data_IF_575274362893
#
_entry.id   IF_575274362893
#
_cell.length_a   1.000
_cell.length_b   1.000
_cell.length_c   1.000
_cell.angle_alpha   90.00
_cell.angle_beta   90.00
_cell.angle_gamma   90.00
#
_symmetry.space_group_name_H-M   'P 1'
#
loop_
_entity.id
_entity.type
_entity.pdbx_description
1 polymer ?
#
# COMPACT_ATOMS: atom_id res chain seq x y z
N UNK A 1 -0.88 7.48 -16.35
CA UNK A 1 -1.02 9.02 -15.21
C UNK A 1 -0.02 9.47 -14.25
N UNK A 2 0.37 10.45 -14.31
CA UNK A 2 1.07 11.24 -14.09
C UNK A 2 1.36 11.01 -11.59
N UNK A 3 0.35 11.11 -11.81
CA UNK A 3 -0.54 11.47 -9.79
C UNK A 3 -1.04 10.18 -9.28
N UNK A 4 -0.25 10.29 -8.18
CA UNK A 4 -0.06 8.62 -8.05
C UNK A 4 -1.83 8.07 -7.45
N UNK A 5 -2.51 9.45 -7.13
CA UNK A 5 -3.89 9.45 -6.51
C UNK A 5 -4.88 9.91 -8.07
N UNK A 6 -5.84 9.60 -7.95
CA UNK A 6 -7.25 10.05 -9.02
C UNK A 6 -8.67 10.67 -8.26
N UNK A 7 -9.31 11.12 -8.27
CA UNK A 7 -10.57 11.82 -7.63
C UNK A 7 -11.50 10.61 -8.29
N UNK A 8 -12.58 10.73 -7.03
CA UNK A 8 -14.26 9.47 -7.75
C UNK A 8 -14.59 10.35 -8.77
N UNK A 9 -14.41 11.83 -8.90
CA UNK A 9 -15.11 12.22 -10.07
C UNK A 9 -14.64 12.24 -11.68
N UNK A 10 -13.53 12.01 -11.18
CA UNK A 10 -12.42 11.53 -12.55
C UNK A 10 -12.67 9.91 -12.98
N UNK A 11 -12.61 9.00 -11.94
CA UNK A 11 -12.87 7.60 -12.46
C UNK A 11 -14.12 7.87 -12.65
N UNK A 12 -15.30 8.59 -12.33
CA UNK A 12 -16.43 8.40 -12.75
C UNK A 12 -16.46 9.10 -14.01
N UNK A 13 -16.10 9.90 -14.82
CA UNK A 13 -16.16 10.39 -16.08
C UNK A 13 -14.96 9.40 -16.99
N UNK A 14 -14.48 8.29 -16.25
CA UNK A 14 -13.60 7.26 -16.90
C UNK A 14 -14.23 6.07 -17.10
N UNK A 15 -15.23 5.90 -16.87
CA UNK A 15 -15.83 4.49 -16.44
C UNK A 15 -16.02 3.27 -17.57
N UNK A 16 -16.40 4.02 -18.64
CA UNK A 16 -16.57 3.76 -19.67
C UNK A 16 -15.32 3.60 -20.48
N UNK A 17 -14.03 3.80 -20.30
CA UNK A 17 -13.23 3.44 -20.75
C UNK A 17 -12.88 2.27 -21.31
N UNK A 18 -12.64 1.38 -21.74
CA UNK A 18 -11.94 -0.27 -21.80
C UNK A 18 -10.89 -0.12 -21.49
N UNK A 19 -9.65 0.45 -21.39
CA UNK A 19 -8.68 1.00 -20.74
C UNK A 19 -8.54 0.66 -19.48
N UNK A 20 -9.37 1.36 -18.75
CA UNK A 20 -9.52 1.66 -17.59
C UNK A 20 -10.02 0.55 -16.60
N UNK A 21 -8.68 -0.10 -15.96
CA UNK A 21 -9.50 -1.29 -14.42
C UNK A 21 -9.50 -0.67 -13.49
N UNK A 22 -10.61 -0.83 -12.97
CA UNK A 22 -10.79 -0.56 -11.61
C UNK A 22 -10.20 -1.90 -10.86
N UNK A 23 -9.49 -1.70 -9.74
CA UNK A 23 -9.23 -3.36 -8.55
C UNK A 23 -9.88 -2.59 -7.30
N UNK A 24 -10.29 -3.17 -6.56
CA UNK A 24 -10.58 -3.63 -5.32
C UNK A 24 -9.81 -4.46 -4.56
N UNK A 25 -9.04 -3.77 -3.61
CA UNK A 25 -7.97 -4.16 -2.81
C UNK A 25 -8.27 -3.81 -1.13
N UNK A 26 -9.78 -3.67 -1.29
CA UNK A 26 -10.04 -4.51 -0.15
C UNK A 26 -9.67 -5.63 0.71
N UNK A 27 -8.96 -5.42 2.18
CA UNK A 27 -9.00 -6.37 3.08
C UNK A 27 -10.41 -7.11 4.03
N UNK A 28 -10.53 -7.97 3.40
CA UNK A 28 -12.09 -8.35 3.90
C UNK A 28 -11.51 -8.69 5.67
N UNK A 29 -10.38 -8.95 6.17
CA UNK A 29 -9.83 -8.77 7.80
C UNK A 29 -8.71 -7.55 7.80
N UNK A 30 -8.74 -6.90 8.75
CA UNK A 30 -7.97 -5.84 9.22
C UNK A 30 -7.39 -5.36 10.34
N UNK A 31 -6.30 -4.94 10.70
CA UNK A 31 -5.60 -4.77 11.95
C UNK A 31 -6.00 -3.95 12.49
N UNK A 32 -6.96 -2.83 12.04
CA UNK A 32 -7.82 -1.53 12.43
C UNK A 32 -8.90 -1.87 13.13
N UNK A 33 -9.43 -3.33 12.96
CA UNK A 33 -11.13 -3.55 12.89
C UNK A 33 -12.41 -2.42 12.88
N UNK A 34 -11.71 -1.79 11.53
CA UNK A 34 -12.91 -0.58 11.42
C UNK A 34 -13.73 -1.62 10.11
N UNK A 35 -14.71 -0.94 10.37
CA UNK A 35 -16.00 -1.14 9.73
C UNK A 35 -16.75 -0.17 8.74
N UNK A 36 -17.53 -0.21 7.69
CA UNK A 36 -17.56 0.78 7.10
C UNK A 36 -18.82 0.64 6.85
N UNK A 37 -19.76 -0.65 6.69
CA UNK A 37 -20.87 -1.05 6.39
C UNK A 37 -20.85 -1.59 4.63
N UNK A 38 -19.63 -1.26 4.13
CA UNK A 38 -19.99 -0.99 2.49
C UNK A 38 -19.00 -2.74 2.16
N UNK A 39 -18.95 -3.71 3.08
CA UNK A 39 -18.42 -4.79 2.76
C UNK A 39 -18.72 -5.99 1.95
N UNK A 40 -19.78 -5.29 1.20
CA UNK A 40 -20.87 -6.37 0.41
C UNK A 40 -21.04 -5.98 -1.28
N UNK A 41 -20.39 -4.40 -1.48
CA UNK A 41 -20.78 -4.03 -2.27
C UNK A 41 -19.02 -3.40 -2.88
N UNK A 42 -19.16 -2.90 -4.18
CA UNK A 42 -18.15 -2.67 -5.00
C UNK A 42 -18.41 -1.33 -6.08
N UNK A 43 -17.68 -0.81 -6.74
CA UNK A 43 -17.82 0.26 -7.49
C UNK A 43 -17.89 -0.82 -8.56
N UNK A 44 -19.01 0.06 -9.98
CA UNK A 44 -19.32 -1.47 -10.67
C UNK A 44 -18.24 -1.94 -11.27
N UNK A 45 -17.82 -2.98 -12.00
CA UNK A 45 -17.00 -3.64 -12.47
C UNK A 45 -15.89 -3.56 -12.23
N UNK A 46 -15.64 -3.16 -11.37
CA UNK A 46 -14.37 -3.54 -9.92
C UNK A 46 -14.11 -5.11 -10.03
N UNK A 47 -12.76 -5.48 -10.15
CA UNK A 47 -12.30 -6.61 -10.23
C UNK A 47 -11.47 -6.79 -8.50
N UNK A 48 -11.86 -7.71 -8.06
CA UNK A 48 -11.30 -7.66 -6.81
C UNK A 48 -9.78 -8.50 -6.79
N UNK A 49 -8.50 -7.53 -5.73
CA UNK A 49 -7.26 -7.68 -5.74
C UNK A 49 -6.54 -8.01 -4.48
N UNK A 50 -6.73 -9.26 -5.06
CA UNK A 50 -6.48 -10.26 -3.06
C UNK A 50 -5.10 -10.00 -2.85
N UNK A 51 -4.62 -8.98 -2.00
CA UNK A 51 -3.68 -8.91 -1.26
C UNK A 51 -2.86 -9.49 -0.84
N UNK A 52 -3.76 -10.44 0.28
CA UNK A 52 -3.51 -11.51 1.20
C UNK A 52 -2.94 -12.36 0.72
N UNK A 53 -3.59 -13.23 -0.12
CA UNK A 53 -3.85 -14.59 -0.90
C UNK A 53 -3.08 -14.48 -1.96
N UNK A 54 -3.76 -13.74 -3.33
CA UNK A 54 -3.44 -13.89 -4.81
C UNK A 54 -2.38 -12.89 -4.83
N UNK A 55 -2.03 -12.21 -4.13
CA UNK A 55 -1.39 -10.90 -4.31
C UNK A 55 0.05 -10.85 -3.19
N UNK A 56 0.55 -12.45 -2.79
CA UNK A 56 1.11 -12.81 -1.72
C UNK A 56 2.09 -13.67 -2.16
N UNK A 57 3.23 -13.83 -1.41
CA UNK A 57 3.94 -15.04 -1.58
C UNK A 57 3.61 -15.88 -0.46
N UNK A 58 2.62 -16.80 -0.34
CA UNK A 58 1.60 -17.45 0.76
C UNK A 58 2.53 -18.40 1.38
N UNK A 59 3.88 -19.12 0.66
CA UNK A 59 4.47 -20.01 1.39
C UNK A 59 5.68 -18.98 2.36
N UNK A 60 5.79 -18.39 2.21
CA UNK A 60 6.30 -17.61 3.22
C UNK A 60 5.63 -17.00 4.27
N UNK A 61 6.44 -17.27 5.83
CA UNK A 61 5.80 -17.19 6.63
C UNK A 61 5.34 -15.45 7.44
N UNK A 62 5.79 -14.67 6.53
CA UNK A 62 5.53 -13.94 7.02
C UNK A 62 4.73 -13.05 5.98
N UNK A 63 3.74 -12.31 6.73
CA UNK A 63 2.58 -12.09 6.08
C UNK A 63 2.52 -11.23 5.19
N UNK A 64 1.92 -11.06 3.72
CA UNK A 64 1.67 -10.25 2.53
C UNK A 64 2.90 -9.79 1.82
N UNK A 65 4.28 -10.94 2.15
CA UNK A 65 5.98 -10.60 1.52
C UNK A 65 5.07 -10.65 0.05
N UNK A 66 6.24 -10.19 -0.62
CA UNK A 66 6.33 -10.03 -2.38
C UNK A 66 6.31 -11.09 -2.68
N UNK A 67 5.52 -11.67 -3.82
CA UNK A 67 5.26 -12.60 -4.48
C UNK A 67 6.35 -12.42 -5.84
N UNK A 68 7.17 -13.76 -6.48
CA UNK A 68 7.76 -13.89 -7.33
C UNK A 68 6.76 -12.54 -8.41
N UNK A 69 7.54 -12.09 -9.57
CA UNK A 69 7.58 -11.34 -11.04
C UNK A 69 6.47 -12.09 -11.09
N UNK A 70 7.41 -13.51 -11.98
CA UNK A 70 6.33 -14.20 -12.89
C UNK A 70 4.80 -14.65 -12.19
N UNK A 71 4.59 -14.95 -10.87
CA UNK A 71 3.30 -14.96 -10.13
C UNK A 71 2.59 -13.85 -10.30
N UNK A 72 3.23 -12.45 -9.82
CA UNK A 72 2.47 -11.30 -10.38
C UNK A 72 1.53 -11.21 -11.49
N UNK A 73 2.89 -11.28 -12.69
CA UNK A 73 2.43 -11.33 -13.85
C UNK A 73 1.16 -12.17 -14.71
N UNK A 74 0.93 -13.63 -14.04
CA UNK A 74 0.29 -14.65 -13.83
C UNK A 74 -1.02 -14.08 -13.30
N UNK A 75 -1.24 -13.75 -12.09
CA UNK A 75 -2.39 -13.55 -11.84
C UNK A 75 -2.46 -11.51 -12.17
N UNK A 76 -2.04 -10.91 -12.66
CA UNK A 76 -2.66 -9.73 -12.95
C UNK A 76 -3.11 -9.86 -14.28
N UNK A 77 -2.26 -10.94 -15.15
CA UNK A 77 -3.23 -11.55 -16.43
C UNK A 77 -4.55 -12.16 -16.60
N UNK A 78 -5.10 -12.90 -15.38
CA UNK A 78 -6.25 -13.86 -14.66
C UNK A 78 -6.97 -12.03 -14.34
N UNK A 79 -6.61 -11.21 -14.10
CA UNK A 79 -7.18 -10.02 -13.77
C UNK A 79 -7.83 -9.18 -15.21
N UNK A 80 -7.00 -9.45 -16.27
CA UNK A 80 -7.25 -9.02 -17.99
C UNK A 80 -6.60 -7.59 -17.71
N UNK A 81 -5.74 -7.78 -17.02
CA UNK A 81 -4.21 -6.48 -16.96
C UNK A 81 -3.72 -6.45 -18.33
N UNK A 82 -3.54 -5.76 -19.15
CA UNK A 82 -2.82 -5.40 -19.88
C UNK A 82 -1.91 -4.26 -19.59
N UNK A 83 -0.83 -4.29 -20.52
CA UNK A 83 0.55 -3.48 -20.71
C UNK A 83 0.20 -2.46 -20.29
N UNK A 84 -0.90 -1.95 -20.97
CA UNK A 84 -1.14 -0.43 -21.63
C UNK A 84 -2.48 -0.37 -20.58
N UNK A 85 -2.58 -0.96 -19.81
CA UNK A 85 -3.75 -0.76 -18.71
C UNK A 85 -3.68 0.53 -17.94
N UNK A 86 -4.67 1.51 -17.63
CA UNK A 86 -4.74 2.55 -16.58
C UNK A 86 -5.48 1.94 -15.28
N UNK A 87 -4.77 1.40 -14.07
CA UNK A 87 -4.99 1.19 -12.97
C UNK A 87 -5.51 1.97 -12.28
N UNK A 88 -7.13 2.17 -11.59
CA UNK A 88 -7.18 2.49 -10.32
C UNK A 88 -7.09 1.49 -9.41
N UNK A 89 -6.91 1.48 -8.36
CA UNK A 89 -6.67 0.53 -7.04
C UNK A 89 -7.92 1.87 -5.84
N UNK A 90 -8.46 1.16 -5.28
CA UNK A 90 -9.41 1.61 -3.96
C UNK A 90 -9.51 0.41 -3.17
N UNK A 91 -9.91 0.88 -1.73
CA UNK A 91 -10.25 -0.14 -0.86
C UNK A 91 -11.34 0.48 -0.28
N UNK A 92 -12.38 -0.66 0.50
CA UNK A 92 -13.55 -0.01 1.44
C UNK A 92 -13.56 0.99 2.52
N UNK A 93 -12.62 1.37 3.36
CA UNK A 93 -11.82 2.08 4.10
C UNK A 93 -11.51 3.56 4.23
N UNK A 94 -11.59 3.62 2.60
CA UNK A 94 -10.92 4.91 1.82
C UNK A 94 -9.56 5.09 1.47
N UNK A 95 -8.99 5.37 2.23
CA UNK A 95 -7.39 5.03 2.16
C UNK A 95 -6.41 3.69 3.17
N UNK A 96 -6.46 3.02 3.03
CA UNK A 96 -5.66 1.83 3.95
C UNK A 96 -5.26 0.86 3.34
N UNK A 97 -5.41 -0.45 2.27
CA UNK A 97 -5.05 -1.34 1.46
C UNK A 97 -4.81 -0.95 -0.21
N UNK A 98 -5.03 0.01 -0.60
CA UNK A 98 -5.40 0.63 -2.06
C UNK A 98 -3.74 0.96 -2.21
N UNK A 99 -3.03 1.77 -1.38
CA UNK A 99 -1.55 2.12 -1.45
C UNK A 99 -0.65 0.69 -1.70
N UNK A 100 -0.91 -0.26 -1.09
CA UNK A 100 -0.20 -1.36 -1.09
C UNK A 100 -0.29 -2.04 -2.53
N UNK A 101 -1.56 -1.93 -2.84
CA UNK A 101 -1.29 -2.95 -4.69
C UNK A 101 -0.69 -2.08 -5.40
N UNK A 102 -1.08 -0.33 -5.03
CA UNK A 102 -0.65 0.39 -5.86
C UNK A 102 1.16 0.20 -6.07
N UNK A 103 1.59 0.69 -4.69
CA UNK A 103 3.01 -0.47 -4.51
C UNK A 103 3.13 -1.30 -5.45
N UNK A 104 2.59 -2.56 -5.61
CA UNK A 104 3.11 -3.61 -5.83
C UNK A 104 2.83 -3.65 -7.13
N UNK A 105 1.94 -2.84 -8.18
CA UNK A 105 1.94 -2.33 -9.87
C UNK A 105 3.58 -1.33 -10.02
N UNK A 106 3.61 -0.63 -8.99
CA UNK A 106 5.23 0.29 -9.40
C UNK A 106 6.05 -0.62 -9.28
N UNK A 107 6.23 -1.35 -8.23
CA UNK A 107 7.59 -2.42 -7.85
C UNK A 107 7.69 -3.62 -9.61
N UNK A 108 6.65 -4.02 -9.36
CA UNK A 108 6.52 -4.62 -11.09
C UNK A 108 6.42 -4.26 -12.46
N UNK A 109 6.80 -2.50 -12.02
CA UNK A 109 7.02 -1.81 -13.51
C UNK A 109 5.69 -1.16 -14.35
N UNK A 110 4.41 -1.48 -13.42
CA UNK A 110 3.27 -0.38 -13.81
C UNK A 110 3.12 0.78 -13.45
N UNK A 111 3.70 1.42 -14.39
CA UNK A 111 3.69 2.92 -14.22
C UNK A 111 2.37 3.50 -13.70
N UNK A 112 1.18 3.03 -14.91
CA UNK A 112 0.17 3.65 -15.14
C UNK A 112 -0.82 3.27 -14.31
N UNK A 113 -0.93 3.16 -12.87
CA UNK A 113 -1.36 3.29 -11.92
C UNK A 113 -2.00 4.06 -10.93
N UNK A 114 -3.15 4.74 -9.95
CA UNK A 114 -3.54 5.38 -8.99
C UNK A 114 -4.33 5.06 -8.29
N UNK A 115 -4.02 5.73 -7.11
CA UNK A 115 -4.98 5.19 -6.00
C UNK A 115 -6.32 5.95 -6.31
N UNK A 116 -7.58 5.65 -5.67
CA UNK A 116 -8.99 6.46 -5.84
C UNK A 116 -8.70 6.94 -4.48
N UNK A 117 -8.66 8.22 -4.58
CA UNK A 117 -8.36 9.07 -3.23
C UNK A 117 -9.87 9.16 -2.49
N UNK A 118 -10.18 8.51 -1.62
CA UNK A 118 -11.44 8.47 -0.48
C UNK A 118 -12.29 6.94 -0.70
N UNK A 119 -11.49 5.85 -1.95
CA UNK A 119 -12.05 4.91 -1.87
C UNK A 119 -13.24 4.58 -2.29
N UNK A 120 -13.96 3.25 -1.74
CA UNK A 120 -15.34 3.39 -1.82
C UNK A 120 -16.36 3.79 -0.74
N UNK A 121 -16.04 4.43 0.13
CA UNK A 121 -16.85 5.50 0.98
C UNK A 121 -16.92 6.97 0.13
N UNK A 122 -16.24 7.25 -0.47
CA UNK A 122 -16.06 8.77 -0.64
C UNK A 122 -17.18 8.46 -2.39
N UNK A 123 -16.80 7.01 -2.96
CA UNK A 123 -17.41 7.06 -4.02
C UNK A 123 -19.21 6.95 -4.00
N UNK A 124 -19.29 6.53 -2.81
CA UNK A 124 -20.76 5.79 -2.66
C UNK A 124 -21.51 7.36 -1.90
N UNK A 125 -20.95 8.38 -0.92
CA UNK A 125 -21.30 9.54 -0.79
C UNK A 125 -21.92 10.40 -2.17
N UNK A 126 -20.92 10.12 -2.93
CA UNK A 126 -21.06 11.02 -4.31
C UNK A 126 -22.49 10.15 -4.99
N UNK A 127 -22.54 9.38 -4.52
CA UNK A 127 -23.72 8.77 -5.36
C UNK A 127 -23.45 7.80 -6.39
N UNK A 128 -22.25 7.83 -6.97
CA UNK A 128 -21.50 7.10 -7.81
C UNK A 128 -22.77 5.52 -7.97
N UNK A 129 -22.44 4.71 -9.19
CA UNK A 129 -22.65 3.13 -9.57
C UNK A 129 -22.04 2.53 -8.69
N UNK A 130 -22.55 1.52 -7.76
CA UNK A 130 -21.94 0.52 -7.38
C UNK A 130 -23.00 -0.72 -7.53
N UNK A 131 -22.15 -2.50 -7.23
CA UNK A 131 -22.74 -3.56 -7.35
C UNK A 131 -22.58 -4.46 -6.24
N UNK A 132 -23.71 -5.29 -5.94
CA UNK A 132 -22.83 -6.68 -5.28
C UNK A 132 -21.88 -6.87 -5.80
N UNK A 133 -20.73 -7.87 -4.99
CA UNK A 133 -19.60 -8.20 -5.11
C UNK A 133 -19.76 -9.44 -5.98
N UNK A 134 -19.44 -9.56 -7.17
CA UNK A 134 -19.83 -11.23 -8.12
C UNK A 134 -19.08 -12.14 -7.25
N UNK A 135 -20.01 -13.48 -7.52
CA UNK A 135 -19.49 -14.48 -7.28
C UNK A 135 -18.58 -15.14 -8.47
N UNK A 136 -17.48 -15.53 -8.26
CA UNK A 136 -16.45 -15.96 -9.05
C UNK A 136 -16.03 -15.47 -10.47
N UNK A 137 -15.92 -14.15 -10.68
CA UNK A 137 -16.37 -13.62 -12.19
C UNK A 137 -14.98 -14.00 -12.91
N UNK A 138 -15.09 -14.17 -13.51
CA UNK A 138 -13.82 -14.65 -15.01
C UNK A 138 -13.18 -13.53 -15.86
N UNK A 139 -12.61 -13.28 -16.49
CA UNK A 139 -11.80 -12.24 -17.13
C UNK A 139 -11.39 -12.38 -18.50
N UNK A 140 -11.27 -11.81 -19.56
CA UNK A 140 -10.34 -12.54 -21.05
C UNK A 140 -8.90 -12.06 -20.31
N UNK A 141 -8.06 -13.00 -20.57
CA UNK A 141 -6.78 -12.51 -20.34
C UNK A 141 -6.11 -11.61 -20.75
N UNK A 142 -5.66 -11.28 -19.91
CA UNK A 142 -4.34 -9.88 -20.16
C UNK A 142 -3.24 -10.23 -20.45
N UNK A 143 -2.74 -9.50 -21.37
CA UNK A 143 -1.22 -8.98 -21.86
C UNK A 143 0.07 -8.53 -20.83
N UNK A 144 -0.25 -8.41 -19.36
CA UNK A 144 0.45 -7.71 -18.33
C UNK A 144 1.85 -8.47 -18.51
N UNK A 145 2.78 -7.60 -18.74
CA UNK A 145 4.53 -7.95 -18.14
C UNK A 145 5.22 -7.33 -17.33
N UNK A 146 5.50 -8.31 -16.14
CA UNK A 146 6.45 -7.47 -14.80
C UNK A 146 7.53 -7.63 -14.90
N UNK A 147 7.86 -6.39 -14.60
CA UNK A 147 9.23 -5.39 -15.07
C UNK A 147 9.98 -5.37 -13.64
N UNK A 148 10.10 -6.32 -12.70
CA UNK A 148 10.26 -5.85 -11.24
C UNK A 148 12.08 -5.07 -11.18
N UNK A 149 11.44 -4.20 -10.53
CA UNK A 149 12.71 -2.82 -10.14
C UNK A 149 12.73 -2.90 -8.92
N UNK A 150 14.15 -3.97 -8.43
CA UNK A 150 14.56 -3.96 -7.02
C UNK A 150 14.69 -2.79 -6.06
N UNK A 151 15.15 -1.86 -6.75
CA UNK A 151 15.52 -0.68 -6.03
C UNK A 151 14.24 0.09 -5.24
N UNK A 152 13.26 -0.19 -5.36
CA UNK A 152 12.16 0.13 -4.49
C UNK A 152 11.69 -0.59 -3.53
N UNK A 153 12.44 -2.26 -3.18
CA UNK A 153 12.43 -3.01 -1.78
C UNK A 153 13.79 -2.63 -1.12
N UNK A 154 13.40 -2.57 0.08
CA UNK A 154 14.59 -3.06 1.35
C UNK A 154 14.68 -4.22 1.48
N UNK A 155 15.93 -4.69 1.81
CA UNK A 155 15.75 -5.98 2.86
C UNK A 155 16.18 -6.13 3.95
N UNK A 156 16.28 -6.93 5.02
CA UNK A 156 16.46 -7.09 6.29
C UNK A 156 18.25 -6.35 6.55
N UNK A 157 18.82 -7.17 5.71
CA UNK A 157 20.38 -6.52 5.54
C UNK A 157 20.41 -5.18 5.08
N UNK A 158 20.08 -4.87 4.19
CA UNK A 158 19.97 -3.38 3.82
C UNK A 158 19.78 -2.73 4.99
N UNK A 159 18.43 -2.53 5.87
CA UNK A 159 17.96 -2.22 6.75
C UNK A 159 19.26 -1.81 8.02
N UNK A 160 19.65 -2.98 8.32
CA UNK A 160 20.88 -2.82 9.14
C UNK A 160 22.12 -2.08 8.81
N UNK A 161 22.44 -2.10 7.33
CA UNK A 161 23.73 -1.20 6.77
C UNK A 161 23.16 0.14 6.75
N UNK A 162 21.77 0.71 6.38
CA UNK A 162 21.17 1.53 6.63
C UNK A 162 21.34 2.13 8.37
N UNK A 163 21.33 1.60 9.59
CA UNK A 163 21.18 2.17 10.80
C UNK A 163 23.02 2.59 10.87
N UNK A 164 23.67 1.92 10.35
CA UNK A 164 25.14 2.10 10.39
C UNK A 164 25.43 3.09 9.56
N UNK A 165 24.96 3.45 8.22
CA UNK A 165 25.30 4.86 7.53
C UNK A 165 24.39 5.58 7.32
N UNK A 166 23.18 5.74 7.90
CA UNK A 166 22.35 6.58 7.60
C UNK A 166 21.95 7.39 6.44
N UNK A 167 22.64 7.07 5.70
CA UNK A 167 22.41 7.11 3.91
C UNK A 167 20.98 7.26 3.51
N UNK A 168 19.63 6.79 4.29
CA UNK A 168 18.37 7.07 4.03
C UNK A 168 17.54 7.03 5.31
N UNK A 169 16.55 8.25 5.25
CA UNK A 169 15.36 8.17 6.60
C UNK A 169 14.25 7.34 6.39
N UNK A 170 14.28 6.19 7.45
CA UNK A 170 13.55 5.26 7.95
C UNK A 170 12.21 5.84 8.47
N UNK A 171 10.81 6.00 8.04
CA UNK A 171 10.07 6.00 8.34
C UNK A 171 8.84 4.86 8.75
N UNK A 172 8.93 4.58 10.02
CA UNK A 172 7.74 3.76 10.43
C UNK A 172 6.13 4.34 10.46
N UNK A 173 5.30 3.82 10.01
CA UNK A 173 4.02 4.54 9.48
C UNK A 173 2.77 3.36 10.98
N UNK A 174 3.72 3.23 11.71
CA UNK A 174 2.71 2.88 12.91
C UNK A 174 2.51 3.56 13.73
N UNK A 175 1.32 3.09 14.67
CA UNK A 175 0.76 3.84 15.98
C UNK A 175 1.90 4.21 16.52
N UNK A 176 1.55 5.62 17.03
CA UNK A 176 3.06 6.31 17.99
C UNK A 176 3.62 5.19 19.28
N UNK A 177 2.07 4.42 20.03
CA UNK A 177 2.20 3.64 21.35
C UNK A 177 2.85 2.39 20.59
N UNK A 178 3.03 1.98 19.95
CA UNK A 178 3.97 0.74 19.43
C UNK A 178 4.50 1.26 18.63
N UNK A 179 5.40 2.02 18.20
CA UNK A 179 6.33 2.71 17.86
C UNK A 179 7.32 2.87 19.46
N UNK A 180 6.77 3.56 19.68
CA UNK A 180 7.44 3.69 21.41
C UNK A 180 7.65 2.66 22.37
N UNK A 181 7.02 1.48 21.79
CA UNK A 181 7.03 0.38 22.43
C UNK A 181 5.88 0.11 23.83
N UNK A 182 5.28 1.01 23.67
CA UNK A 182 4.23 1.20 24.90
C UNK A 182 2.90 0.40 24.21
N UNK A 183 2.94 -1.36 25.21
CA UNK A 183 1.65 -2.29 24.60
C UNK A 183 2.51 -3.13 24.18
N UNK A 184 1.41 -4.15 24.08
CA UNK A 184 1.82 -4.74 23.17
C UNK A 184 1.38 -4.86 21.09
N UNK A 185 2.11 -5.75 20.95
CA UNK A 185 2.12 -5.99 19.28
C UNK A 185 0.84 -6.75 19.07
N UNK A 186 0.14 -6.17 17.96
CA UNK A 186 -1.34 -7.47 17.26
C UNK A 186 -0.82 -8.59 17.46
N UNK A 187 0.34 -9.47 16.78
CA UNK A 187 0.52 -10.29 16.72
C UNK A 187 1.67 -11.04 17.69
N UNK A 188 0.80 -12.36 18.16
CA UNK A 188 2.12 -12.63 19.36
C UNK A 188 3.39 -12.91 18.63
N UNK A 189 4.54 -12.83 19.93
CA UNK A 189 5.69 -13.62 19.74
C UNK A 189 6.31 -12.33 18.98
N UNK A 190 6.03 -10.99 18.39
CA UNK A 190 6.94 -10.09 18.36
C UNK A 190 7.17 -9.01 19.53
N UNK A 191 8.68 -9.08 19.74
CA UNK A 191 9.03 -7.33 20.54
C UNK A 191 8.55 -6.03 20.19
N UNK A 192 8.21 -5.51 21.54
CA UNK A 192 7.40 -3.99 21.39
C UNK A 192 9.09 -2.86 21.16
N UNK A 193 8.58 -2.06 20.17
CA UNK A 193 9.46 -0.65 20.15
C UNK A 193 9.42 -0.36 18.30
N UNK A 194 11.08 0.34 18.21
CA UNK A 194 11.04 -0.09 16.49
C UNK A 194 12.55 -0.11 16.11
N UNK A 195 12.73 -0.10 15.08
CA UNK A 195 14.01 0.14 14.40
C UNK A 195 14.84 1.36 14.90
N UNK A 196 15.96 1.27 15.02
CA UNK A 196 16.72 1.98 15.57
C UNK A 196 17.12 3.73 14.42
N UNK A 197 17.08 4.50 15.05
CA UNK A 197 16.98 5.39 13.88
C UNK A 197 16.14 6.02 13.33
N UNK A 198 14.70 5.25 13.50
CA UNK A 198 13.94 5.35 12.74
C UNK A 198 12.69 6.50 13.19
N UNK A 199 12.33 7.36 12.25
CA UNK A 199 11.26 8.14 12.35
C UNK A 199 9.91 7.72 12.76
N UNK A 200 9.08 8.35 13.32
CA UNK A 200 7.64 7.83 13.69
C UNK A 200 6.82 8.75 12.97
N UNK A 201 5.68 8.46 11.70
CA UNK A 201 4.89 9.58 11.05
C UNK A 201 3.58 8.34 10.86
N UNK A 202 2.66 8.45 12.18
CA UNK A 202 1.54 7.42 11.62
C UNK A 202 1.01 7.99 10.71
N UNK A 203 0.40 6.69 9.69
CA UNK A 203 0.01 6.99 8.41
C UNK A 203 -1.50 7.59 8.49
N UNK A 204 -2.29 7.41 10.55
CA UNK A 204 -3.54 8.65 10.20
C UNK A 204 -3.32 9.93 10.45
N UNK A 205 -2.32 10.35 10.30
CA UNK A 205 -1.89 11.99 10.58
C UNK A 205 -1.74 12.33 9.00
N UNK A 206 -1.84 11.37 8.42
CA UNK A 206 -1.76 11.76 6.63
C UNK A 206 -3.17 12.10 5.99
N UNK A 207 -4.37 11.75 6.99
CA UNK A 207 -5.23 11.32 6.15
C UNK A 207 -6.23 12.26 7.11
N UNK A 208 -7.45 12.70 6.29
CA UNK A 208 -8.86 13.03 6.44
C UNK A 208 -10.26 12.55 6.33
N UNK A 209 -11.14 11.94 7.13
CA UNK A 209 -12.28 11.63 6.37
C UNK A 209 -11.85 10.33 5.09
N UNK A 210 -10.50 9.41 5.06
CA UNK A 210 -10.17 8.47 4.32
C UNK A 210 -10.00 8.92 3.02
N UNK A 211 -9.38 9.92 2.96
CA UNK A 211 -8.45 10.23 1.78
C UNK A 211 -7.08 11.31 2.48
N UNK A 212 -6.10 11.51 1.61
CA UNK A 212 -5.02 12.25 1.87
C UNK A 212 -5.20 13.58 1.93
N UNK A 213 -4.59 13.95 3.41
CA UNK A 213 -4.72 15.57 3.45
C UNK A 213 -4.16 16.65 2.41
N UNK A 214 -4.68 17.81 1.80
CA UNK A 214 -3.49 18.79 0.92
C UNK A 214 -2.65 18.86 1.22
N UNK A 215 -1.65 18.72 -0.22
CA UNK A 215 -0.23 18.84 -0.29
C UNK A 215 0.24 19.78 0.69
N UNK A 216 -0.19 21.10 0.91
CA UNK A 216 0.56 22.12 1.90
C UNK A 216 0.29 21.70 3.22
N UNK A 217 -0.80 21.00 3.99
CA UNK A 217 -0.30 20.04 5.23
C UNK A 217 0.61 18.95 4.82
N UNK A 218 0.19 18.12 3.59
CA UNK A 218 1.35 17.05 4.02
C UNK A 218 3.09 17.70 3.89
N UNK A 219 3.20 18.72 3.60
CA UNK A 219 4.34 19.62 2.90
C UNK A 219 4.90 19.79 5.07
N UNK A 220 3.80 20.14 5.74
CA UNK A 220 4.19 20.86 6.86
C UNK A 220 4.18 19.25 7.99
N UNK A 221 3.55 18.61 7.36
CA UNK A 221 3.84 17.12 8.58
C UNK A 221 5.36 16.24 8.09
N UNK A 222 5.69 16.02 6.89
CA UNK A 222 6.46 15.38 6.03
C UNK A 222 7.72 16.30 6.03
N UNK A 223 8.81 16.76 6.72
CA UNK A 223 9.74 17.18 6.67
C UNK A 223 10.70 16.56 5.88
N UNK A 224 11.05 17.03 4.92
CA UNK A 224 12.34 15.88 4.46
C UNK A 224 13.64 16.84 3.83
N UNK A 225 14.88 16.15 4.29
CA UNK A 225 15.71 16.30 3.97
C UNK A 225 15.66 15.64 2.25
N UNK A 226 17.02 16.00 1.63
CA UNK A 226 17.26 15.55 0.24
C UNK A 226 17.70 13.80 0.25
N UNK A 227 17.74 13.59 1.35
CA UNK A 227 17.97 11.88 1.63
C UNK A 227 16.84 11.05 0.87
N UNK A 228 17.38 9.91 0.51
CA UNK A 228 16.12 8.40 0.34
C UNK A 228 15.58 8.25 1.37
N UNK A 229 14.33 7.65 1.07
CA UNK A 229 13.02 7.69 1.99
C UNK A 229 13.25 5.99 2.28
N UNK A 230 12.99 5.69 3.54
CA UNK A 230 12.62 3.95 3.29
C UNK A 230 11.38 4.07 4.34
N UNK A 231 10.39 3.37 3.68
CA UNK A 231 9.04 2.94 4.49
C UNK A 231 8.91 1.73 5.49
N UNK A 232 8.83 1.76 6.33
CA UNK A 232 8.28 0.63 7.24
C UNK A 232 6.86 0.45 7.92
N UNK A 233 6.47 -0.85 8.16
CA UNK A 233 5.31 -0.66 9.48
C UNK A 233 5.18 -1.64 10.23
N UNK A 234 3.73 -2.41 10.12
CA UNK A 234 3.89 -3.87 10.96
C UNK A 234 4.23 -4.76 9.69
N UNK A 235 3.48 -4.81 8.34
CA UNK A 235 4.06 -5.99 7.43
C UNK A 235 3.88 -5.18 6.38
N UNK A 236 4.20 -3.99 6.24
CA UNK A 236 4.58 -3.87 4.47
C UNK A 236 3.10 -3.30 3.86
N UNK A 237 1.72 -3.19 4.73
CA UNK A 237 0.62 -2.50 4.07
C UNK A 237 0.25 -0.81 4.42
N UNK A 238 0.30 -0.52 5.21
CA UNK A 238 0.64 1.03 5.51
C UNK A 238 1.47 1.85 5.73
N UNK A 239 2.82 1.35 5.21
CA UNK A 239 4.00 2.15 4.77
C UNK A 239 3.44 2.59 3.78
N UNK A 240 2.90 2.31 2.52
CA UNK A 240 3.08 2.51 1.04
C UNK A 240 2.12 3.66 1.38
N UNK A 241 0.86 4.06 2.60
CA UNK A 241 0.40 5.31 2.60
C UNK A 241 1.25 6.52 2.84
N UNK A 242 1.96 6.41 3.44
CA UNK A 242 3.09 7.47 3.95
C UNK A 242 4.28 7.28 2.47
N UNK A 243 4.23 6.23 1.96
CA UNK A 243 5.58 6.30 0.69
C UNK A 243 4.25 7.21 -0.64
N UNK A 244 3.26 6.92 -0.57
CA UNK A 244 2.23 8.06 -1.67
C UNK A 244 2.21 9.37 -0.88
N UNK A 245 1.91 9.28 -0.04
CA UNK A 245 1.95 10.92 0.76
C UNK A 245 3.28 11.99 0.44
N UNK A 246 4.10 11.21 0.45
CA UNK A 246 5.70 11.59 -0.32
C UNK A 246 5.71 11.53 -1.40
N UNK A 247 5.21 11.10 -2.40
CA UNK A 247 5.36 11.08 -3.47
C UNK A 247 4.46 12.11 -4.01
N UNK A 248 2.93 12.43 -3.15
CA UNK A 248 2.53 13.81 -3.71
C UNK A 248 3.36 15.47 -3.17
N UNK A 249 4.29 14.62 -2.49
CA UNK A 249 5.12 16.37 -2.37
C UNK A 249 6.61 16.53 -2.84
N UNK A 250 7.17 15.19 -2.74
CA UNK A 250 8.81 14.96 -3.10
C UNK A 250 9.25 14.53 -4.21
N UNK A 251 10.07 14.37 -4.23
CA UNK A 251 11.03 13.57 -5.33
C UNK A 251 12.21 13.09 -5.14
N UNK A 252 12.04 12.64 -4.39
CA UNK A 252 13.26 12.01 -3.09
C UNK A 252 12.95 10.19 -3.77
N UNK A 253 14.45 9.43 -3.79
CA UNK A 253 14.52 8.33 -3.74
C UNK A 253 13.12 6.96 -2.95
N UNK A 254 12.24 6.73 -3.11
CA UNK A 254 11.46 6.09 -2.80
C UNK A 254 11.30 4.25 -2.43
N UNK A 255 11.30 3.52 -1.62
CA UNK A 255 11.55 2.57 -1.07
C UNK A 255 10.93 1.74 0.20
N UNK A 256 10.09 0.78 0.47
CA UNK A 256 9.57 0.04 0.99
C UNK A 256 10.67 -1.66 1.71
N UNK A 257 10.61 -1.47 2.88
CA UNK A 257 10.82 -2.67 3.96
C UNK A 257 10.29 -3.47 3.96
N UNK A 258 9.86 -4.90 3.15
CA UNK A 258 8.89 -5.33 2.55
C UNK A 258 8.66 -6.49 4.26
N UNK A 259 9.89 -6.59 5.00
CA UNK A 259 9.24 -7.39 6.03
C UNK A 259 8.48 -6.56 6.83
N UNK A 260 9.23 -5.34 7.29
CA UNK A 260 8.92 -4.86 7.81
C UNK A 260 8.78 -4.99 9.46
N UNK A 261 7.77 -4.65 10.43
CA UNK A 261 8.09 -4.92 11.97
C UNK A 261 8.37 -6.52 12.35
N UNK A 262 6.73 -6.89 11.32
CA UNK A 262 6.40 -8.45 11.42
C UNK A 262 7.90 -9.17 11.16
N UNK A 263 9.07 -9.05 10.47
CA UNK A 263 10.13 -9.71 10.23
C UNK A 263 11.57 -9.03 11.34
N UNK A 264 11.55 -7.50 11.45
CA UNK A 264 12.13 -7.26 12.33
C UNK A 264 12.11 -7.80 13.85
N UNK A 265 11.01 -7.64 13.96
CA UNK A 265 10.24 -7.72 15.53
C UNK A 265 10.56 -9.38 16.08
N UNK A 266 10.63 -10.47 15.56
CA UNK A 266 10.97 -11.56 16.05
C UNK A 266 12.07 -11.84 15.90
N UNK A 267 13.16 -11.30 15.46
CA UNK A 267 14.41 -11.65 15.46
C UNK A 267 15.54 -11.09 16.70
N UNK A 268 15.55 -11.71 17.59
CA UNK A 268 15.97 -11.80 18.81
C UNK A 268 17.46 -11.07 18.70
N UNK A 269 18.31 -11.26 17.65
CA UNK A 269 19.95 -10.75 17.56
C UNK A 269 19.78 -9.33 16.59
N UNK A 270 18.25 -9.15 16.08
CA UNK A 270 18.43 -7.22 15.61
C UNK A 270 18.23 -6.50 16.93
N UNK A 271 18.63 -5.38 16.29
CA UNK A 271 18.82 -4.31 17.43
C UNK A 271 16.89 -3.69 17.56
N UNK A 272 16.91 -2.91 18.41
CA UNK A 272 15.77 -2.58 19.05
C UNK A 272 15.61 -1.04 19.97
N UNK A 273 14.99 -0.02 19.63
CA UNK A 273 14.76 1.06 20.56
C UNK A 273 13.17 1.08 21.01
N UNK A 274 13.35 1.85 22.25
CA UNK A 274 11.28 2.53 22.90
C UNK A 274 11.62 3.87 23.06
#
# INVERSE_FOLDING_TARGET
MTEPIVSVAWLQANLKNPNVIILDASLKENQSNLKTGLENIQIKGARFFDIKNTFSDTANPLPNTLQSPKQFETEAKKLGINKKSTIVVYDNLGIYSSPRAWWLFKIMGHQNVAVLDGGLPEWVKEGYPVEEIPENPTYALGDFEAKFIPELVKSKEQILENIQTKDAILIDARAENRFKGIGDEPRPGLRSGHIPGSINIPYTQLLQNGKFLPKEELVTILKTDDKPLIFTCGSGVTACIDLIAYELIGKNPKSVYDGSWTEWGQLENLPIEK
#
